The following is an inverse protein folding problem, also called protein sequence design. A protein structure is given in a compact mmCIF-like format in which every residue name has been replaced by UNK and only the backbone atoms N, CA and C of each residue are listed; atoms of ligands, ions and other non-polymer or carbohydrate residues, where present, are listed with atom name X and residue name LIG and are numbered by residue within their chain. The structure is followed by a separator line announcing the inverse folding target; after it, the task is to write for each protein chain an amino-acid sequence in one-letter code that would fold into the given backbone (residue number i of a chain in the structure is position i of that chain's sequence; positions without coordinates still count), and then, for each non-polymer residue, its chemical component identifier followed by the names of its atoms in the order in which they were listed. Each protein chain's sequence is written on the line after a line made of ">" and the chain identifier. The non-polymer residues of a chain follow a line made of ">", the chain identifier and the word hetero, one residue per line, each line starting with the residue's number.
data_IF_598666362172
#
_entry.id   IF_598666362172
#
_cell.length_a   1.000
_cell.length_b   1.000
_cell.length_c   1.000
_cell.angle_alpha   90.00
_cell.angle_beta   90.00
_cell.angle_gamma   90.00
#
_symmetry.space_group_name_H-M   'P 1'
#
loop_
_entity.id
_entity.type
_entity.pdbx_description
1 polymer ?
#
# COMPACT_ATOMS: atom_id res chain seq x y z
N UNK A 1 -3.39 15.58 -18.03
CA UNK A 1 -3.68 15.20 -18.79
C UNK A 1 -3.90 13.66 -18.34
N UNK A 2 -5.17 12.78 -18.28
CA UNK A 2 -5.26 11.53 -17.51
C UNK A 2 -4.82 10.77 -18.84
N UNK A 3 -3.75 9.90 -18.62
CA UNK A 3 -3.04 8.65 -19.56
C UNK A 3 -3.41 7.31 -19.22
N UNK A 4 -3.08 6.75 -20.27
CA UNK A 4 -3.89 5.25 -19.98
C UNK A 4 -2.87 4.82 -18.76
N UNK A 5 -1.52 5.23 -18.62
CA UNK A 5 -0.87 5.10 -17.35
C UNK A 5 -1.21 5.19 -15.98
N UNK A 6 -2.15 6.68 -15.35
CA UNK A 6 -2.33 6.98 -14.75
C UNK A 6 -3.54 6.28 -13.43
N UNK A 7 -4.05 5.14 -14.77
CA UNK A 7 -5.16 4.91 -14.13
C UNK A 7 -4.56 3.33 -13.58
N UNK A 8 -3.08 2.91 -13.64
CA UNK A 8 -2.45 2.08 -12.65
C UNK A 8 -2.26 2.47 -11.42
N UNK A 9 -1.78 3.60 -11.02
CA UNK A 9 -1.61 4.75 -10.23
C UNK A 9 -2.91 4.73 -9.16
N UNK A 10 -3.67 5.26 -10.05
CA UNK A 10 -5.16 4.80 -8.83
C UNK A 10 -6.02 3.86 -8.41
N UNK A 11 -6.04 2.56 -9.61
CA UNK A 11 -6.07 1.75 -8.50
C UNK A 11 -4.92 1.07 -7.90
N UNK A 12 -3.63 1.78 -7.35
CA UNK A 12 -3.02 0.94 -7.16
C UNK A 12 -2.71 1.38 -5.55
N UNK A 13 -3.65 2.66 -5.48
CA UNK A 13 -3.96 3.32 -4.49
C UNK A 13 -5.23 3.36 -3.90
N UNK A 14 -5.92 3.08 -4.69
CA UNK A 14 -6.94 2.62 -4.43
C UNK A 14 -7.33 1.32 -3.28
N UNK A 15 -6.74 -0.01 -4.04
CA UNK A 15 -6.57 -1.22 -3.22
C UNK A 15 -5.64 -1.04 -2.09
N UNK A 16 -4.45 0.29 -2.05
CA UNK A 16 -3.92 0.65 -1.16
C UNK A 16 -4.87 1.11 0.32
N UNK A 17 -5.28 1.86 0.09
CA UNK A 17 -6.73 2.30 1.17
C UNK A 17 -7.83 1.21 1.15
N UNK A 18 -7.78 0.37 0.41
CA UNK A 18 -8.68 -1.00 1.27
C UNK A 18 -7.83 -1.32 2.03
N UNK A 19 -6.24 -2.09 1.92
CA UNK A 19 -5.90 -2.61 2.25
C UNK A 19 -5.72 -1.95 4.31
N UNK A 20 -5.28 -0.64 3.80
CA UNK A 20 -5.34 0.28 4.69
C UNK A 20 -6.68 0.28 5.66
N UNK A 21 -7.62 0.41 5.42
CA UNK A 21 -8.79 0.32 5.59
C UNK A 21 -9.03 -1.43 6.50
N UNK A 22 -8.79 -2.13 5.83
CA UNK A 22 -8.72 -3.38 6.93
C UNK A 22 -7.81 -3.66 8.28
N UNK A 23 -6.33 -2.75 7.59
CA UNK A 23 -5.82 -2.96 8.99
C UNK A 23 -6.23 -2.31 10.16
N UNK A 24 -6.59 -0.81 9.90
CA UNK A 24 -7.00 -0.43 10.53
C UNK A 24 -8.36 -1.33 11.17
N UNK A 25 -9.31 -1.62 10.68
CA UNK A 25 -10.62 -1.78 11.37
C UNK A 25 -10.23 -2.67 12.32
N UNK A 26 -8.68 -3.93 11.48
CA UNK A 26 -9.07 -5.46 12.31
C UNK A 26 -7.94 -4.83 14.14
N UNK A 27 -7.30 -3.69 13.58
CA UNK A 27 -6.45 -3.19 14.78
C UNK A 27 -8.02 -2.68 16.03
N UNK A 28 -8.84 -1.92 15.48
CA UNK A 28 -10.02 -0.83 16.41
C UNK A 28 -10.83 -1.75 16.93
N UNK A 29 -10.89 -3.31 16.22
CA UNK A 29 -12.21 -4.35 16.18
C UNK A 29 -11.42 -5.46 16.82
N UNK A 30 -9.83 -5.40 17.28
CA UNK A 30 -8.95 -6.39 17.91
C UNK A 30 -9.10 -7.77 17.20
N UNK A 31 -9.60 -7.68 15.74
CA UNK A 31 -9.17 -9.36 15.09
C UNK A 31 -8.72 -9.72 14.25
N UNK A 32 -8.23 -10.59 14.44
CA UNK A 32 -6.86 -11.25 13.85
C UNK A 32 -7.12 -11.45 11.76
N UNK A 33 -5.52 -11.13 11.91
CA UNK A 33 -5.35 -11.19 10.46
C UNK A 33 -5.63 -12.37 9.67
N UNK A 34 -6.47 -12.91 8.96
CA UNK A 34 -6.27 -14.16 8.26
C UNK A 34 -5.32 -14.28 6.55
N UNK A 35 -6.34 -15.20 5.72
CA UNK A 35 -5.85 -15.66 3.97
C UNK A 35 -5.80 -14.33 3.56
N UNK A 36 -7.28 -13.85 3.59
CA UNK A 36 -7.71 -12.58 3.19
C UNK A 36 -6.80 -11.42 3.44
N UNK A 37 -6.68 -11.16 4.48
CA UNK A 37 -5.69 -10.07 4.31
C UNK A 37 -4.19 -9.90 3.83
N UNK A 38 -3.59 -11.42 3.73
CA UNK A 38 -2.62 -11.31 3.07
C UNK A 38 -2.73 -11.42 1.52
N UNK A 39 -3.81 -11.75 0.50
CA UNK A 39 -4.37 -12.16 -0.47
C UNK A 39 -4.02 -10.26 -0.50
N UNK A 40 -5.10 -9.68 -0.23
CA UNK A 40 -5.14 -8.32 -0.40
C UNK A 40 -3.89 -7.48 -0.28
N UNK A 41 -3.25 -7.74 0.59
CA UNK A 41 -1.55 -7.51 0.52
C UNK A 41 -1.21 -7.68 -0.41
N UNK A 42 -0.65 -8.85 -0.80
CA UNK A 42 -0.30 -9.55 -2.11
C UNK A 42 -1.05 -8.74 -3.30
N UNK A 43 -1.99 -8.45 -3.87
CA UNK A 43 -2.58 -7.88 -4.82
C UNK A 43 -2.43 -6.13 -4.39
N UNK A 44 -1.93 -5.56 -3.58
CA UNK A 44 -1.27 -4.28 -3.25
C UNK A 44 -0.10 -3.77 -3.75
N UNK A 45 0.56 -5.23 -3.55
CA UNK A 45 1.89 -5.29 -3.71
C UNK A 45 2.25 -5.40 -5.14
N UNK A 46 1.53 -6.26 -5.83
CA UNK A 46 1.33 -6.13 -7.31
C UNK A 46 1.13 -4.87 -8.08
N UNK A 47 0.24 -4.23 -7.57
CA UNK A 47 -1.17 -2.95 -8.00
C UNK A 47 0.61 -2.35 -8.06
N UNK A 48 1.06 -2.05 -6.92
CA UNK A 48 1.85 -0.92 -6.51
C UNK A 48 3.10 -0.90 -7.71
N UNK A 49 3.46 -2.29 -7.88
CA UNK A 49 4.41 -2.44 -8.77
C UNK A 49 3.91 -2.09 -10.15
N UNK A 50 3.03 -2.67 -10.64
CA UNK A 50 2.62 -2.44 -11.80
C UNK A 50 2.16 -0.84 -12.04
N UNK A 51 2.07 -0.12 -11.14
CA UNK A 51 1.99 1.35 -10.86
C UNK A 51 3.41 1.93 -10.87
N UNK A 52 4.27 1.25 -10.38
CA UNK A 52 6.02 1.92 -10.56
C UNK A 52 6.50 1.86 -11.72
N UNK A 53 6.12 0.30 -13.00
CA UNK A 53 6.52 0.32 -13.99
C UNK A 53 5.77 0.98 -14.95
N UNK A 54 4.43 0.84 -15.11
CA UNK A 54 3.52 1.75 -16.28
C UNK A 54 3.43 3.10 -15.95
N UNK A 55 3.29 3.20 -14.42
CA UNK A 55 3.48 5.33 -14.65
C UNK A 55 5.00 6.03 -13.91
N UNK A 56 5.33 5.00 -13.19
CA UNK A 56 6.87 5.21 -12.66
C UNK A 56 6.36 7.04 -11.95
N UNK A 57 6.12 6.98 -10.33
CA UNK A 57 6.58 8.48 -9.80
C UNK A 57 8.00 7.98 -8.89
N UNK A 58 8.51 8.66 -8.71
CA UNK A 58 9.99 8.29 -7.81
C UNK A 58 9.26 8.07 -6.04
N UNK A 59 8.39 8.38 -5.86
CA UNK A 59 7.69 8.47 -4.45
C UNK A 59 7.34 7.10 -4.42
N UNK A 60 6.61 6.02 -5.49
CA UNK A 60 6.23 4.88 -5.59
C UNK A 60 7.70 3.83 -5.36
N UNK A 61 8.87 4.03 -5.41
CA UNK A 61 9.71 3.46 -4.87
C UNK A 61 9.47 3.48 -3.17
N UNK A 62 9.31 4.36 -2.46
CA UNK A 62 8.75 4.65 -0.63
C UNK A 62 7.38 3.34 -0.67
N UNK A 63 6.55 3.55 -1.58
CA UNK A 63 5.58 2.30 -1.36
C UNK A 63 6.06 1.23 -1.39
N UNK A 64 7.22 0.75 -2.64
CA UNK A 64 7.47 -0.43 -2.97
C UNK A 64 8.34 -1.09 -1.34
N UNK A 65 9.52 0.17 -0.84
CA UNK A 65 10.20 -0.13 0.20
C UNK A 65 8.93 -0.21 1.73
N UNK A 66 8.22 0.18 1.32
CA UNK A 66 7.42 0.13 2.61
C UNK A 66 6.66 -1.04 2.91
N UNK A 67 6.39 -1.31 1.87
CA UNK A 67 5.33 -2.82 1.64
C UNK A 67 6.46 -3.79 1.52
N UNK A 68 7.48 -3.88 1.06
CA UNK A 68 8.88 -4.84 1.37
C UNK A 68 9.37 -5.04 2.67
N UNK A 69 9.33 -4.24 3.27
CA UNK A 69 9.66 -4.20 5.07
C UNK A 69 8.50 -4.49 6.10
N UNK A 70 6.88 -4.66 5.77
CA UNK A 70 6.00 -5.20 6.20
C UNK A 70 5.85 -6.41 6.92
N UNK A 71 6.10 -7.46 6.17
CA UNK A 71 6.73 -8.62 6.53
C UNK A 71 7.91 -8.86 7.39
N UNK A 72 8.64 -8.11 7.17
CA UNK A 72 9.77 -7.66 8.79
C UNK A 72 9.16 -7.30 9.85
N UNK A 73 8.00 -6.92 10.18
CA UNK A 73 7.56 -5.79 11.65
C UNK A 73 6.58 -7.33 12.14
N UNK A 74 6.52 -6.92 13.33
CA UNK A 74 5.71 -7.89 14.12
C UNK A 74 4.14 -6.66 13.83
N UNK A 75 3.21 -7.89 13.75
CA UNK A 75 1.72 -7.04 13.37
C UNK A 75 1.66 -6.68 15.10
N UNK A 76 0.47 -5.59 15.27
CA UNK A 76 0.29 -4.70 16.53
C UNK A 76 1.14 -4.24 17.20
N UNK A 77 2.53 -3.82 16.68
CA UNK A 77 3.43 -3.38 16.88
C UNK A 77 3.55 -1.65 16.38
N UNK A 78 3.77 -0.78 16.70
CA UNK A 78 3.81 0.71 16.27
C UNK A 78 4.72 0.63 14.61
N UNK A 79 5.95 -0.21 14.50
CA UNK A 79 6.33 -0.25 13.17
C UNK A 79 5.10 -0.80 11.98
N UNK A 80 4.65 -1.59 12.31
CA UNK A 80 4.27 -2.40 11.35
C UNK A 80 2.81 -1.59 10.68
N UNK A 81 2.01 -0.42 11.46
CA UNK A 81 1.11 0.64 11.07
C UNK A 81 2.36 2.04 10.41
N UNK A 82 3.31 2.13 10.94
CA UNK A 82 3.96 2.84 10.56
C UNK A 82 4.27 2.92 9.05
N UNK A 83 4.79 1.45 8.54
CA UNK A 83 5.01 1.29 7.23
C UNK A 83 4.17 1.52 6.66
N UNK A 84 2.99 1.14 6.81
CA UNK A 84 1.98 1.44 5.96
C UNK A 84 1.57 2.80 5.68
N UNK A 85 1.53 3.29 6.70
CA UNK A 85 1.80 5.27 6.77
C UNK A 85 2.52 5.34 6.02
N UNK A 86 3.81 5.00 6.01
CA UNK A 86 5.04 5.30 5.33
C UNK A 86 4.49 5.10 3.48
N UNK A 87 3.65 4.36 3.25
CA UNK A 87 3.25 3.54 1.79
C UNK A 87 2.66 4.26 1.35
N UNK A 88 1.00 4.61 2.42
CA UNK A 88 0.37 5.51 2.15
C UNK A 88 1.17 7.25 1.76
N UNK A 89 1.88 7.71 2.12
CA UNK A 89 2.47 8.81 2.10
C UNK A 89 3.15 8.74 0.51
N UNK A 90 4.12 7.83 0.23
CA UNK A 90 4.61 7.26 -1.10
C UNK A 90 3.48 7.85 -2.12
N UNK A 91 2.19 6.72 -1.86
CA UNK A 91 1.05 7.18 -3.49
C UNK A 91 0.91 8.82 -2.68
N UNK A 92 0.56 9.30 -1.85
CA UNK A 92 0.22 11.30 -1.84
C UNK A 92 1.37 11.69 -2.80
N UNK A 93 2.68 11.47 -2.56
CA UNK A 93 3.70 12.24 -2.95
C UNK A 93 3.78 11.72 -4.82
N UNK A 94 3.24 10.96 -4.77
CA UNK A 94 2.93 10.03 -6.75
C UNK A 94 1.90 11.49 -7.03
N UNK A 95 1.06 11.75 -6.17
CA UNK A 95 0.25 12.72 -6.93
C UNK A 95 0.27 13.85 -6.90
N UNK A 96 1.64 14.30 -6.09
CA UNK A 96 1.94 15.64 -5.93
C UNK A 96 3.30 16.30 -6.67
N UNK A 97 3.99 14.84 -7.54
CA UNK A 97 5.31 15.09 -8.15
C UNK A 97 4.21 14.85 -9.47
#
# INVERSE_FOLDING_TARGET
>A
MSGSSDYALHLGAGIYLVNLGVGLAAQLLHAKFGVFHHVLYALVFLAAGLAAVFAFHPALILVLLALAALPLTKPGKAAHPALAVAGALGYVGAYLL
#
